data_IF_614000894151
#
_entry.id   IF_614000894151
#
_cell.length_a   1.000
_cell.length_b   1.000
_cell.length_c   1.000
_cell.angle_alpha   90.00
_cell.angle_beta   90.00
_cell.angle_gamma   90.00
#
_symmetry.space_group_name_H-M   'P 1'
#
loop_
_entity.id
_entity.type
_entity.pdbx_description
1 polymer ?
#
# COMPACT_ATOMS: atom_id res chain seq x y z
N UNK A 1 1.92 22.98 12.79
CA UNK A 1 0.46 23.32 11.95
C UNK A 1 0.75 24.13 10.66
N UNK A 2 0.49 23.40 9.46
CA UNK A 2 0.86 23.56 8.18
C UNK A 2 0.34 25.55 8.22
N UNK A 3 0.87 26.31 7.74
CA UNK A 3 0.79 27.59 7.89
C UNK A 3 -0.23 28.04 6.94
N UNK A 4 -1.97 28.69 6.92
CA UNK A 4 -2.54 28.68 6.22
C UNK A 4 -2.07 29.41 4.66
N UNK A 5 -1.19 30.45 4.78
CA UNK A 5 0.07 30.47 3.54
C UNK A 5 0.11 29.13 2.61
N UNK A 6 0.32 28.08 3.24
CA UNK A 6 1.04 26.96 2.07
C UNK A 6 -0.53 26.36 1.61
N UNK A 7 -1.46 26.47 2.24
CA UNK A 7 -3.10 26.09 1.73
C UNK A 7 -3.56 27.06 0.40
N UNK A 8 -3.43 28.36 1.01
CA UNK A 8 -3.66 29.06 -0.25
C UNK A 8 -2.36 28.90 -1.48
N UNK A 9 -1.63 28.51 -1.75
CA UNK A 9 -0.79 28.47 -2.53
C UNK A 9 -0.99 27.07 -3.12
N UNK A 10 -1.37 25.82 -2.53
CA UNK A 10 -1.31 24.84 -3.05
C UNK A 10 -2.87 24.08 -2.19
N UNK A 11 -3.79 24.39 -2.65
CA UNK A 11 -5.18 23.97 -1.98
C UNK A 11 -5.21 22.60 -2.29
N UNK A 12 -5.60 21.61 -1.07
CA UNK A 12 -6.14 20.24 -1.18
C UNK A 12 -7.33 20.17 -1.84
N UNK A 13 -7.17 19.39 -2.67
CA UNK A 13 -8.34 19.27 -3.74
C UNK A 13 -8.91 17.70 -3.18
N UNK A 14 -10.35 17.74 -2.35
CA UNK A 14 -10.79 16.53 -2.03
C UNK A 14 -10.77 15.03 -2.68
N UNK A 15 -11.33 15.68 -4.34
CA UNK A 15 -11.19 14.44 -5.17
C UNK A 15 -9.67 13.96 -5.39
N UNK A 16 -8.54 15.06 -5.63
CA UNK A 16 -7.62 14.12 -5.98
C UNK A 16 -6.71 13.24 -4.70
N UNK A 17 -7.00 14.06 -3.26
CA UNK A 17 -7.11 13.09 -2.08
C UNK A 17 -7.71 11.32 -2.48
N UNK A 18 -8.82 11.56 -2.94
CA UNK A 18 -9.99 10.09 -2.97
C UNK A 18 -9.33 9.69 -4.01
N UNK A 19 -8.90 10.08 -5.12
CA UNK A 19 -8.64 9.68 -6.14
C UNK A 19 -7.02 8.93 -5.95
N UNK A 20 -6.02 9.04 -5.16
CA UNK A 20 -4.64 9.06 -4.94
C UNK A 20 -5.26 7.39 -3.97
N UNK A 21 -6.06 7.71 -3.15
CA UNK A 21 -6.33 6.53 -2.19
C UNK A 21 -6.86 5.37 -2.89
N UNK A 22 -7.84 5.93 -3.94
CA UNK A 22 -8.20 4.69 -4.32
C UNK A 22 -7.52 3.95 -5.25
N UNK A 23 -6.23 4.77 -6.02
CA UNK A 23 -5.60 3.94 -7.02
C UNK A 23 -4.45 3.20 -5.93
N UNK A 24 -4.36 4.05 -4.71
CA UNK A 24 -3.40 2.93 -3.87
C UNK A 24 -4.06 1.73 -2.99
N UNK A 25 -5.66 1.85 -2.74
CA UNK A 25 -6.43 0.71 -2.50
C UNK A 25 -6.66 -0.51 -3.87
N UNK A 26 -6.35 -0.12 -5.03
CA UNK A 26 -6.37 -1.00 -5.99
C UNK A 26 -5.30 -1.92 -6.25
N UNK A 27 -4.02 -1.05 -6.06
CA UNK A 27 -2.50 -1.21 -6.18
C UNK A 27 -2.26 -2.64 -5.04
N UNK A 28 -2.98 -1.91 -4.23
CA UNK A 28 -2.87 -3.22 -2.77
C UNK A 28 -4.00 -4.53 -2.89
N UNK A 29 -5.07 -4.28 -3.39
CA UNK A 29 -5.58 -5.65 -3.50
C UNK A 29 -5.18 -6.56 -4.99
N UNK A 30 -4.63 -5.76 -5.73
CA UNK A 30 -4.07 -6.22 -6.82
C UNK A 30 -2.97 -7.44 -6.55
N UNK A 31 -1.98 -6.39 -5.91
CA UNK A 31 -0.47 -6.80 -5.48
C UNK A 31 -0.75 -8.33 -4.36
N UNK A 32 -1.97 -7.80 -3.11
CA UNK A 32 -2.40 -8.72 -1.89
C UNK A 32 -3.17 -10.28 -3.21
N UNK A 33 -4.06 -10.26 -4.18
CA UNK A 33 -4.39 -11.70 -4.66
C UNK A 33 -2.88 -12.43 -5.43
N UNK A 34 -2.54 -11.57 -6.25
CA UNK A 34 -1.10 -12.13 -6.55
C UNK A 34 0.17 -12.38 -5.66
N UNK A 35 0.22 -11.85 -4.63
CA UNK A 35 1.23 -12.57 -3.36
C UNK A 35 0.39 -13.79 -2.94
N UNK A 36 -0.70 -13.61 -2.64
CA UNK A 36 -2.15 -15.13 -2.22
C UNK A 36 -1.43 -16.51 -2.73
N UNK A 37 -1.47 -15.99 -4.86
CA UNK A 37 -1.58 -16.81 -5.65
C UNK A 37 -0.24 -17.86 -5.33
N UNK A 38 1.08 -16.67 -5.04
CA UNK A 38 2.38 -17.35 -4.78
C UNK A 38 2.60 -17.89 -3.88
N UNK A 39 2.33 -17.68 -2.78
CA UNK A 39 1.93 -18.01 -1.50
C UNK A 39 1.21 -19.55 -1.49
N UNK A 40 0.28 -19.48 -2.13
CA UNK A 40 -0.43 -20.51 -2.47
C UNK A 40 0.18 -21.72 -2.94
N UNK A 41 1.07 -21.54 -4.59
CA UNK A 41 1.79 -22.68 -5.38
C UNK A 41 2.93 -22.96 -4.39
N UNK A 42 3.65 -21.92 -3.83
CA UNK A 42 4.49 -22.12 -2.76
C UNK A 42 4.19 -23.37 -1.72
N UNK A 43 3.31 -23.03 -1.08
CA UNK A 43 2.42 -23.99 -0.49
C UNK A 43 2.89 -23.67 1.42
N UNK A 44 2.93 -22.68 1.15
CA UNK A 44 3.64 -21.98 2.90
C UNK A 44 2.39 -21.85 3.49
N UNK A 45 2.47 -23.20 4.78
CA UNK A 45 1.33 -22.76 5.80
C UNK A 45 1.44 -21.80 6.74
N UNK A 46 0.77 -21.55 7.56
CA UNK A 46 0.87 -21.10 9.05
C UNK A 46 1.51 -19.79 9.11
N UNK A 47 2.05 -19.27 10.04
CA UNK A 47 3.04 -18.24 10.32
C UNK A 47 3.59 -18.41 9.26
N UNK A 48 4.12 -18.45 7.84
CA UNK A 48 5.23 -18.71 7.17
C UNK A 48 4.26 -17.54 6.20
N UNK A 49 3.35 -18.03 5.89
CA UNK A 49 2.02 -17.31 4.37
C UNK A 49 1.76 -16.14 5.23
N UNK A 50 1.73 -15.75 6.56
CA UNK A 50 1.50 -14.57 7.47
C UNK A 50 2.80 -13.39 7.41
N UNK A 51 3.59 -14.14 7.36
CA UNK A 51 4.91 -13.45 6.84
C UNK A 51 5.27 -13.21 6.09
N UNK A 52 4.90 -13.66 5.23
CA UNK A 52 5.39 -13.69 3.03
C UNK A 52 4.05 -12.24 3.09
N UNK A 53 3.03 -12.16 3.21
CA UNK A 53 2.41 -11.16 3.61
C UNK A 53 2.67 -9.93 4.23
N UNK A 54 3.15 -9.78 5.45
CA UNK A 54 3.48 -8.39 6.03
C UNK A 54 4.61 -8.07 5.21
N UNK A 55 5.77 -9.07 5.06
CA UNK A 55 7.42 -8.53 4.28
C UNK A 55 6.52 -8.06 2.79
N UNK A 56 5.78 -8.27 1.60
CA UNK A 56 5.70 -8.06 0.59
C UNK A 56 4.66 -6.83 0.59
N UNK A 57 3.59 -6.80 1.91
CA UNK A 57 2.43 -5.92 1.38
C UNK A 57 3.58 -4.24 2.20
N UNK A 58 3.96 -4.37 2.78
CA UNK A 58 5.58 -3.38 3.20
C UNK A 58 6.18 -3.31 2.25
N UNK A 59 6.64 -3.76 1.51
CA UNK A 59 7.81 -3.43 0.59
C UNK A 59 7.14 -3.04 -0.61
N UNK A 60 5.92 -3.24 -0.58
CA UNK A 60 4.89 -2.78 -1.91
C UNK A 60 4.30 -1.43 -1.65
N UNK A 61 4.15 -1.42 -0.56
CA UNK A 61 4.37 0.33 0.63
C UNK A 61 5.37 0.97 0.30
N UNK A 62 6.23 0.63 0.51
CA UNK A 62 7.87 1.27 0.38
C UNK A 62 8.35 1.76 -1.17
N UNK A 63 7.59 0.43 -2.03
CA UNK A 63 8.34 0.70 -3.38
C UNK A 63 7.31 1.46 -4.11
N UNK A 64 6.19 2.03 -3.68
CA UNK A 64 5.47 2.44 -4.04
C UNK A 64 6.11 4.41 -3.75
N UNK A 65 6.17 4.62 -2.29
CA UNK A 65 6.59 5.01 -1.45
C UNK A 65 8.16 5.50 -2.62
N UNK A 66 9.15 4.85 -2.87
CA UNK A 66 10.16 5.11 -2.97
C UNK A 66 9.87 5.52 -4.53
N UNK A 67 9.05 5.06 -5.36
CA UNK A 67 8.94 5.55 -7.04
C UNK A 67 8.29 7.05 -7.24
N UNK A 68 6.95 6.75 -6.57
CA UNK A 68 5.72 7.47 -6.91
C UNK A 68 5.90 8.78 -5.59
N UNK A 69 6.41 8.91 -4.74
CA UNK A 69 6.30 9.51 -3.75
C UNK A 69 7.64 10.63 -2.98
N UNK A 70 8.84 9.99 -2.94
CA UNK A 70 10.33 9.93 -2.78
C UNK A 70 10.35 11.24 -4.37
N UNK A 71 10.74 11.19 -5.13
CA UNK A 71 11.02 11.80 -6.15
C UNK A 71 10.09 13.10 -6.57
N UNK A 72 8.56 13.20 -6.14
CA UNK A 72 8.11 14.47 -5.94
C UNK A 72 8.64 15.28 -5.07
N UNK A 73 8.54 14.56 -3.53
CA UNK A 73 8.57 15.12 -2.33
C UNK A 73 9.97 15.62 -2.15
N UNK A 74 11.01 15.29 -2.56
CA UNK A 74 12.85 15.84 -2.92
C UNK A 74 12.59 16.90 -3.79
N UNK A 75 11.91 17.20 -4.87
CA UNK A 75 11.69 18.18 -5.54
C UNK A 75 10.52 19.52 -5.27
N UNK A 76 10.77 19.16 -4.04
CA UNK A 76 9.57 20.42 -2.97
C UNK A 76 10.14 20.77 -2.02
N UNK A 77 11.73 19.94 -1.45
CA UNK A 77 12.28 20.37 -0.42
C UNK A 77 12.08 20.23 1.01
N UNK A 78 10.82 19.18 1.07
CA UNK A 78 10.37 18.45 2.23
C UNK A 78 11.33 17.41 2.38
N UNK A 79 11.31 16.60 3.80
CA UNK A 79 12.30 16.23 4.51
C UNK A 79 11.53 14.40 3.66
N UNK A 80 12.76 13.74 3.52
CA UNK A 80 12.21 11.92 2.73
C UNK A 80 11.10 11.21 3.86
N UNK A 81 10.67 11.86 4.67
CA UNK A 81 9.59 11.11 5.06
C UNK A 81 8.38 11.21 5.75
N UNK A 82 7.96 13.03 4.81
CA UNK A 82 6.74 13.60 4.86
C UNK A 82 5.90 13.55 4.01
N UNK A 83 5.04 12.93 3.85
CA UNK A 83 3.50 12.40 3.55
C UNK A 83 2.94 13.14 3.77
N UNK A 84 2.54 14.24 4.26
CA UNK A 84 1.87 15.27 4.31
C UNK A 84 1.25 16.18 3.65
N UNK A 85 1.78 16.18 2.51
CA UNK A 85 1.54 17.15 1.03
C UNK A 85 0.03 16.17 0.14
N UNK A 86 0.67 15.19 0.36
CA UNK A 86 -0.32 14.17 -0.67
C UNK A 86 -1.63 13.45 0.34
N UNK A 87 -1.27 12.89 1.54
CA UNK A 87 -2.22 12.11 2.19
C UNK A 87 -2.43 12.63 3.49
N UNK A 88 -3.53 12.95 3.89
CA UNK A 88 -4.23 13.27 5.15
C UNK A 88 -3.56 13.02 6.45
N UNK A 89 -2.96 11.19 6.09
CA UNK A 89 -2.14 10.93 7.18
C UNK A 89 -1.43 10.23 6.66
N UNK A 90 0.39 9.93 7.46
CA UNK A 90 1.10 9.34 6.76
C UNK A 90 1.20 7.78 7.47
N UNK A 91 0.28 7.42 8.68
CA UNK A 91 -0.32 6.51 9.14
C UNK A 91 -1.62 5.53 8.66
N UNK A 92 -2.24 6.55 7.62
CA UNK A 92 -2.94 5.78 7.35
C UNK A 92 -2.98 5.15 5.80
N UNK A 93 -1.48 5.92 5.21
CA UNK A 93 -0.96 5.53 4.04
C UNK A 93 -0.78 4.20 4.28
N UNK A 94 0.17 3.72 5.53
CA UNK A 94 0.87 2.79 6.01
C UNK A 94 0.23 1.91 6.17
N UNK A 95 -1.21 2.12 7.25
CA UNK A 95 -1.88 1.13 8.02
C UNK A 95 -3.41 0.69 6.75
N UNK A 96 -3.47 1.64 6.14
CA UNK A 96 -4.71 1.18 5.44
C UNK A 96 -4.57 -0.36 4.32
N UNK A 97 -3.50 -0.54 3.40
CA UNK A 97 -3.09 -1.11 2.65
C UNK A 97 -2.88 -2.26 3.68
N UNK A 98 -2.56 -2.51 4.62
CA UNK A 98 -2.60 -3.96 5.56
C UNK A 98 -3.97 -4.48 5.89
N UNK A 99 -4.54 -3.79 5.99
CA UNK A 99 -6.00 -4.55 6.15
C UNK A 99 -6.74 -4.74 4.84
N UNK A 100 -6.92 -3.58 3.86
CA UNK A 100 -7.57 -3.57 2.52
C UNK A 100 -7.18 -4.96 1.88
N UNK A 101 -5.86 -4.84 1.67
CA UNK A 101 -5.69 -6.21 0.94
C UNK A 101 -5.44 -7.87 1.61
N UNK A 102 -5.91 -8.09 3.13
CA UNK A 102 -5.72 -8.84 3.29
C UNK A 102 -6.65 -10.43 3.05
N UNK A 103 -7.74 -9.84 3.27
CA UNK A 103 -8.78 -10.86 2.62
C UNK A 103 -8.74 -11.54 1.43
N UNK A 104 -8.24 -10.41 0.72
CA UNK A 104 -7.67 -10.84 -1.08
C UNK A 104 -6.79 -12.06 -1.30
N UNK A 105 -5.47 -11.53 -0.47
CA UNK A 105 -4.73 -12.80 -0.12
C UNK A 105 -5.30 -13.63 0.53
N UNK A 106 -5.52 -14.20 1.47
CA UNK A 106 -6.28 -15.53 2.40
C UNK A 106 -7.26 -16.38 1.10
N UNK A 107 -7.69 -15.37 0.56
CA UNK A 107 -8.62 -16.53 -0.86
C UNK A 107 -8.22 -16.93 -1.73
N UNK A 108 -6.79 -16.12 -2.41
CA UNK A 108 -5.98 -16.63 -3.44
C UNK A 108 -5.43 -17.55 -2.68
N UNK A 109 -4.40 -17.42 -1.43
CA UNK A 109 -3.88 -18.48 -0.91
C UNK A 109 -4.47 -19.91 -0.71
N UNK A 110 -6.00 -19.91 0.02
CA UNK A 110 -6.04 -20.89 0.26
C UNK A 110 -6.90 -21.69 -1.17
N UNK A 111 -6.79 -20.94 -1.87
CA UNK A 111 -7.42 -21.43 -3.57
C UNK A 111 -6.68 -22.21 -4.16
N UNK A 112 -5.31 -21.42 -4.41
CA UNK A 112 -4.28 -21.88 -5.27
C UNK A 112 -3.27 -23.19 -4.34
N UNK A 113 -3.46 -22.72 -2.93
CA UNK A 113 -3.11 -24.10 -2.18
C UNK A 113 -3.52 -25.31 -2.11
N UNK A 114 -4.75 -25.34 -2.35
CA UNK A 114 -6.00 -26.41 -2.49
C UNK A 114 -5.97 -27.08 -4.24
N UNK A 115 -5.71 -26.27 -4.80
CA UNK A 115 -5.82 -26.62 -6.05
C UNK A 115 -3.99 -27.39 -7.11
N UNK A 116 -2.92 -27.31 -5.55
CA UNK A 116 -1.57 -27.64 -5.79
C UNK A 116 -1.14 -28.91 -5.12
N UNK A 117 -2.05 -28.72 -3.78
CA UNK A 117 -2.11 -30.04 -2.77
C UNK A 117 -2.92 -30.96 -3.24
N UNK A 118 -4.24 -31.04 -4.11
CA UNK A 118 -5.56 -31.48 -4.16
C UNK A 118 -4.92 -32.77 -5.19
#
# INVERSE_FOLDING_TARGET
>A
MPTEKEFQIAPIVPESVMHNTKALSNLQNLTASIFGAAAGILGLESYSGFLFYFVFTIFTTALFYAIRVAPTSLKAGHTVLDTSRYFRSSYEFWSGGLLGGLAGYILTWTLFYGLVRA
#
